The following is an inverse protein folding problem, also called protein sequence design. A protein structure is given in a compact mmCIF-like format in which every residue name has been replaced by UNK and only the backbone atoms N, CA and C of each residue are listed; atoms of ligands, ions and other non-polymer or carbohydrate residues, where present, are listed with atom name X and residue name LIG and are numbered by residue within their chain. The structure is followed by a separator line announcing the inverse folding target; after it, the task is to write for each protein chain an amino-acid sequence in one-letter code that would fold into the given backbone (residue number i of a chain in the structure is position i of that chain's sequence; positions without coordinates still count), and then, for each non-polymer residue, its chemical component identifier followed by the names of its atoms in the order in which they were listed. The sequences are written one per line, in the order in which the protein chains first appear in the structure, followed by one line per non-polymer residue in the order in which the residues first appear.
data_IF_293949071830
#
_entry.id   IF_293949071830
#
_cell.length_a   1.000
_cell.length_b   1.000
_cell.length_c   1.000
_cell.angle_alpha   90.00
_cell.angle_beta   90.00
_cell.angle_gamma   90.00
#
_symmetry.space_group_name_H-M   'P 1'
#
loop_
_entity.id
_entity.type
_entity.pdbx_description
1 polymer ?
#
# COMPACT_ATOMS: atom_id res chain seq x y z
N UNK A 1 9.26 -15.78 -2.82
CA UNK A 1 8.65 -14.58 -3.26
C UNK A 1 8.23 -14.25 -4.82
N UNK A 2 8.78 -15.25 -5.95
CA UNK A 2 8.08 -15.25 -7.06
C UNK A 2 6.54 -15.50 -6.84
N UNK A 3 6.26 -16.32 -5.74
CA UNK A 3 4.77 -17.02 -5.93
C UNK A 3 3.64 -15.73 -5.54
N UNK A 4 4.16 -15.30 -4.36
CA UNK A 4 3.27 -14.14 -4.22
C UNK A 4 3.29 -13.18 -5.07
N UNK A 5 4.28 -12.12 -5.07
CA UNK A 5 4.09 -11.25 -6.65
C UNK A 5 2.95 -11.93 -7.72
N UNK A 6 3.16 -12.98 -8.27
CA UNK A 6 2.08 -13.86 -9.29
C UNK A 6 0.27 -13.73 -8.97
N UNK A 7 0.35 -14.22 -7.76
CA UNK A 7 -0.65 -14.24 -7.31
C UNK A 7 -1.51 -13.18 -7.08
N UNK A 8 -0.56 -11.89 -6.21
CA UNK A 8 -1.33 -10.55 -6.73
C UNK A 8 -1.75 -9.98 -7.93
N UNK A 9 -0.27 -9.91 -8.75
CA UNK A 9 -0.15 -9.48 -9.81
C UNK A 9 -1.41 -9.82 -10.48
N UNK A 10 -1.70 -11.53 -10.55
CA UNK A 10 -3.15 -11.93 -11.25
C UNK A 10 -4.63 -11.44 -10.61
N UNK A 11 -4.61 -10.94 -9.55
CA UNK A 11 -5.91 -10.56 -8.72
C UNK A 11 -6.38 -9.18 -9.14
N UNK A 12 -4.63 -8.22 -9.27
CA UNK A 12 -4.68 -6.97 -10.04
C UNK A 12 -5.56 -6.65 -11.29
N UNK A 13 -4.57 -8.00 -12.04
CA UNK A 13 -5.24 -7.64 -13.40
C UNK A 13 -6.86 -8.42 -13.71
N UNK A 14 -7.36 -9.20 -13.21
CA UNK A 14 -8.19 -9.99 -12.39
C UNK A 14 -9.62 -8.29 -12.33
N UNK A 15 -8.99 -7.91 -11.55
CA UNK A 15 -10.06 -6.96 -10.65
C UNK A 15 -10.49 -5.97 -11.75
N UNK A 16 -8.90 -5.30 -12.58
CA UNK A 16 -9.43 -4.25 -13.82
C UNK A 16 -9.81 -4.70 -15.06
N UNK A 17 -9.97 -5.48 -15.36
CA UNK A 17 -10.46 -6.47 -16.36
C UNK A 17 -11.63 -6.23 -15.85
N UNK A 18 -12.60 -6.33 -14.87
CA UNK A 18 -14.08 -5.90 -14.19
C UNK A 18 -14.31 -4.50 -14.32
N UNK A 19 -13.51 -3.62 -14.19
CA UNK A 19 -13.51 -2.47 -13.94
C UNK A 19 -13.27 -1.57 -12.96
N UNK A 20 -12.62 -2.34 -11.68
CA UNK A 20 -12.42 -2.16 -10.54
C UNK A 20 -11.22 -1.25 -10.46
N UNK A 21 -11.31 -0.16 -9.63
CA UNK A 21 -10.21 0.68 -8.75
C UNK A 21 -9.94 -0.32 -7.90
N UNK A 22 -8.41 -0.47 -8.05
CA UNK A 22 -7.07 -1.33 -7.36
C UNK A 22 -6.53 -0.72 -6.49
N UNK A 23 -6.52 -0.42 -4.84
CA UNK A 23 -5.57 -0.57 -3.88
C UNK A 23 -4.65 -1.40 -3.41
N UNK A 24 -3.77 -1.08 -2.99
CA UNK A 24 -2.72 -1.71 -2.01
C UNK A 24 -2.69 -1.32 -0.54
N UNK A 25 -3.20 -1.75 0.34
CA UNK A 25 -2.40 -1.61 1.49
C UNK A 25 -1.59 -2.29 1.83
N UNK A 26 -0.41 -1.40 2.27
CA UNK A 26 0.96 -2.39 2.80
C UNK A 26 0.82 -2.07 4.16
N UNK A 27 0.50 -1.84 4.86
CA UNK A 27 0.22 -1.65 6.67
C UNK A 27 0.53 -2.99 7.61
N UNK A 28 0.15 -3.75 7.53
CA UNK A 28 0.37 -4.91 7.56
C UNK A 28 1.17 -6.07 7.31
N UNK A 29 1.86 -5.54 6.46
CA UNK A 29 2.94 -6.66 5.70
C UNK A 29 4.28 -6.57 6.42
N UNK A 30 5.03 -7.56 6.22
CA UNK A 30 6.32 -7.79 6.48
C UNK A 30 6.82 -7.05 5.79
N UNK A 31 7.92 -6.41 5.75
CA UNK A 31 9.21 -5.62 5.06
C UNK A 31 9.30 -6.24 3.99
N UNK A 32 9.44 -7.40 4.19
CA UNK A 32 10.54 -8.56 2.60
C UNK A 32 9.52 -9.03 1.62
N UNK A 33 8.05 -9.56 2.53
CA UNK A 33 6.79 -9.32 1.29
C UNK A 33 6.46 -7.94 0.76
N UNK A 34 5.97 -7.30 1.39
CA UNK A 34 5.90 -5.51 0.88
C UNK A 34 6.79 -5.42 -0.34
N UNK A 35 7.91 -5.50 -0.30
CA UNK A 35 9.13 -5.18 -0.87
C UNK A 35 9.03 -5.90 -2.46
N UNK A 36 8.71 -7.12 -2.07
CA UNK A 36 9.09 -8.77 -3.23
C UNK A 36 7.84 -8.41 -3.86
N UNK A 37 6.51 -8.14 -3.34
CA UNK A 37 5.37 -7.70 -4.27
C UNK A 37 5.66 -6.41 -4.83
N UNK A 38 5.83 -5.23 -4.44
CA UNK A 38 5.53 -4.19 -5.00
C UNK A 38 7.04 -3.66 -6.30
N UNK A 39 8.24 -4.15 -5.95
CA UNK A 39 9.01 -3.63 -6.93
C UNK A 39 8.77 -4.45 -8.39
N UNK A 40 8.14 -5.48 -8.51
CA UNK A 40 7.70 -5.84 -10.05
C UNK A 40 6.39 -5.14 -10.61
N UNK A 41 5.15 -4.40 -9.93
CA UNK A 41 4.35 -3.53 -9.59
C UNK A 41 4.84 -2.55 -10.47
N UNK A 42 4.17 -2.34 -11.88
CA UNK A 42 4.40 -0.72 -12.30
C UNK A 42 3.44 0.74 -11.38
N UNK A 43 3.91 1.62 -11.37
CA UNK A 43 2.55 2.81 -10.65
C UNK A 43 1.78 3.15 -11.32
N UNK A 44 1.27 2.24 -13.05
CA UNK A 44 0.08 2.50 -13.27
C UNK A 44 -0.83 1.23 -13.45
N UNK A 45 -0.36 0.09 -12.92
CA UNK A 45 -1.15 -1.29 -12.77
C UNK A 45 -1.77 -1.00 -11.47
N UNK A 46 -1.68 -0.46 -10.56
CA UNK A 46 -2.78 -0.24 -9.20
C UNK A 46 -3.36 1.45 -9.23
N UNK A 47 -3.79 1.27 -8.54
CA UNK A 47 -4.40 2.91 -8.65
C UNK A 47 -3.83 3.74 -7.10
N UNK A 48 -3.88 2.94 -5.85
CA UNK A 48 -2.92 3.72 -5.04
C UNK A 48 -2.67 2.78 -4.21
N UNK A 49 -1.38 3.29 -3.55
CA UNK A 49 -0.37 2.32 -2.80
C UNK A 49 -0.42 2.88 -1.06
N UNK A 50 -1.22 2.59 -0.38
CA UNK A 50 -1.61 3.38 1.18
C UNK A 50 -0.96 2.40 1.90
N UNK A 51 -0.44 3.53 2.96
CA UNK A 51 0.47 2.81 4.38
C UNK A 51 -0.04 3.98 5.66
N UNK A 52 -0.38 3.54 6.30
CA UNK A 52 -0.97 4.42 7.65
C UNK A 52 0.22 4.25 8.61
N UNK A 53 0.87 5.35 8.29
CA UNK A 53 1.48 5.75 9.41
C UNK A 53 0.80 5.66 10.76
N UNK A 54 1.40 5.25 12.00
CA UNK A 54 1.21 5.89 13.27
C UNK A 54 2.29 6.07 13.85
N UNK A 55 2.14 7.45 14.81
CA UNK A 55 3.32 7.97 14.99
C UNK A 55 3.32 7.77 16.34
N UNK A 56 2.61 7.03 17.15
CA UNK A 56 2.94 6.54 18.30
C UNK A 56 1.85 5.51 19.07
N UNK A 57 2.51 3.81 19.48
CA UNK A 57 1.78 3.25 20.30
C UNK A 57 2.01 3.30 21.33
N UNK A 58 2.77 4.17 21.95
CA UNK A 58 2.83 4.19 23.55
C UNK A 58 1.09 4.33 24.45
N UNK A 59 1.96 3.56 25.11
CA UNK A 59 0.63 3.16 25.75
C UNK A 59 -0.90 2.75 25.05
N UNK A 60 -0.68 1.92 23.79
CA UNK A 60 -1.73 1.51 23.22
C UNK A 60 -1.14 -0.03 22.68
N UNK A 61 -1.54 -1.00 23.40
CA UNK A 61 -1.49 -2.46 23.55
C UNK A 61 -3.35 -2.83 22.73
N UNK A 62 -3.57 -2.00 22.06
CA UNK A 62 -4.43 -2.44 21.32
C UNK A 62 -4.24 -2.02 19.78
N UNK A 63 -4.91 -3.11 19.17
CA UNK A 63 -5.12 -3.43 17.81
C UNK A 63 -5.28 -1.48 17.23
N UNK A 64 -4.58 -1.30 16.02
CA UNK A 64 -4.22 0.11 15.72
C UNK A 64 -5.42 0.74 14.79
N UNK A 65 -6.45 -0.39 14.51
CA UNK A 65 -8.05 0.50 14.29
C UNK A 65 -8.38 1.04 15.72
N UNK A 66 -8.20 0.95 16.58
CA UNK A 66 -8.58 1.69 18.41
C UNK A 66 -7.53 2.92 18.22
N UNK A 67 -6.55 2.72 17.74
CA UNK A 67 -5.21 4.07 18.12
C UNK A 67 -6.35 5.51 17.43
N UNK A 68 -6.29 6.73 18.47
CA UNK A 68 -6.87 7.53 17.90
C UNK A 68 -6.49 8.29 16.56
N UNK A 69 -7.50 8.64 16.25
CA UNK A 69 -7.00 8.98 14.31
C UNK A 69 -5.83 10.34 14.43
N UNK A 70 -5.61 11.20 15.47
CA UNK A 70 -4.76 12.13 15.55
C UNK A 70 -3.50 11.56 14.99
N UNK A 71 -3.16 10.43 15.60
CA UNK A 71 -1.74 10.02 15.60
C UNK A 71 -1.96 9.29 14.19
N UNK A 72 -2.70 9.04 13.57
CA UNK A 72 -2.86 8.45 12.14
C UNK A 72 -2.46 9.55 10.66
N UNK A 73 -1.41 9.06 10.01
CA UNK A 73 -1.34 9.44 8.69
C UNK A 73 -1.36 8.56 7.80
N UNK A 74 -2.38 8.66 6.51
CA UNK A 74 -2.53 7.94 5.51
C UNK A 74 -1.27 8.62 4.10
N UNK A 75 -0.67 7.54 3.99
CA UNK A 75 0.10 8.05 2.62
C UNK A 75 -0.14 7.46 1.74
N UNK A 76 -0.19 8.02 0.02
CA UNK A 76 -0.72 7.45 -0.91
C UNK A 76 0.77 7.30 -1.92
N UNK A 77 1.68 6.63 -1.15
CA UNK A 77 3.16 6.55 -2.05
C UNK A 77 2.79 6.58 -3.70
N UNK A 78 2.00 6.26 -3.86
CA UNK A 78 1.66 6.54 -6.08
C UNK A 78 1.61 8.11 -6.26
N UNK A 79 0.49 8.50 -5.72
CA UNK A 79 0.13 9.94 -5.51
C UNK A 79 1.54 11.32 -5.25
N UNK A 80 2.05 10.50 -3.94
CA UNK A 80 3.12 11.20 -4.05
C UNK A 80 4.23 10.87 -4.90
N UNK A 81 4.88 9.70 -5.22
CA UNK A 81 5.88 9.35 -6.38
C UNK A 81 5.10 10.20 -7.68
N UNK A 82 3.92 10.42 -8.14
CA UNK A 82 3.71 11.17 -9.85
C UNK A 82 3.89 12.69 -9.22
N UNK A 83 3.24 13.11 -8.09
CA UNK A 83 3.73 14.88 -7.55
C UNK A 83 5.13 14.77 -7.56
N UNK A 84 6.41 14.14 -7.01
CA UNK A 84 7.45 14.30 -7.21
C UNK A 84 8.07 14.06 -8.45
N UNK A 85 7.66 13.08 -8.93
CA UNK A 85 8.15 13.47 -10.70
C UNK A 85 7.77 14.64 -11.50
N UNK A 86 6.49 15.13 -11.52
CA UNK A 86 5.92 16.53 -12.05
C UNK A 86 6.87 17.83 -11.53
N UNK A 87 7.07 17.50 -10.23
CA UNK A 87 7.79 18.98 -9.57
C UNK A 87 9.43 18.74 -10.07
N UNK A 88 9.80 17.95 -10.88
CA UNK A 88 11.42 18.10 -10.56
C UNK A 88 11.87 18.43 -12.54
#
# INVERSE_FOLDING_TARGET
MVDVYLKVYRLIEAKRTEGSRVAIDITPGRKSTVAGVLLPIKLNDVDHVFYLEIATTDDVAKPYQMIPRQFHQLHDFKAEAVRAGNGG
#
